data_IF_715534378347
#
_entry.id   IF_715534378347
#
_cell.length_a   1.000
_cell.length_b   1.000
_cell.length_c   1.000
_cell.angle_alpha   90.00
_cell.angle_beta   90.00
_cell.angle_gamma   90.00
#
_symmetry.space_group_name_H-M   'P 1'
#
loop_
_entity.id
_entity.type
_entity.pdbx_description
1 polymer ?
#
# COMPACT_ATOMS: atom_id res chain seq x y z
N UNK A 1 21.58 -12.02 0.97
CA UNK A 1 20.13 -13.43 0.96
C UNK A 1 19.29 -12.51 0.88
N UNK A 2 18.32 -13.35 0.42
CA UNK A 2 16.66 -12.45 -0.20
C UNK A 2 15.99 -12.35 1.58
N UNK A 3 15.23 -11.12 1.97
CA UNK A 3 14.92 -10.64 2.49
C UNK A 3 13.51 -9.99 2.12
N UNK A 4 12.65 -10.18 3.12
CA UNK A 4 11.35 -9.58 3.02
C UNK A 4 10.71 -9.28 4.50
N UNK A 5 10.09 -8.48 4.89
CA UNK A 5 9.20 -8.20 5.40
C UNK A 5 7.51 -8.21 5.60
N UNK A 6 6.68 -9.40 6.89
CA UNK A 6 5.44 -9.89 6.61
C UNK A 6 4.90 -9.13 7.66
N UNK A 7 3.70 -8.95 7.67
CA UNK A 7 3.19 -8.71 9.34
C UNK A 7 3.37 -9.31 10.35
N UNK A 8 2.68 -9.49 11.45
CA UNK A 8 2.27 -9.93 12.30
C UNK A 8 1.41 -11.07 12.31
N UNK A 9 0.15 -10.65 11.84
CA UNK A 9 -1.10 -11.63 11.61
C UNK A 9 -1.38 -12.14 10.21
N UNK A 10 -0.79 -11.25 9.12
CA UNK A 10 -1.35 -11.49 7.72
C UNK A 10 -0.25 -11.74 7.20
N UNK A 11 0.38 -12.90 6.35
CA UNK A 11 1.22 -13.39 5.69
C UNK A 11 1.25 -12.63 4.28
N UNK A 12 0.57 -12.62 3.95
CA UNK A 12 0.57 -11.72 2.35
C UNK A 12 -1.12 -11.66 2.10
N UNK A 13 -1.18 -10.57 1.64
CA UNK A 13 -2.43 -9.85 0.38
C UNK A 13 -2.18 -9.97 -0.75
N UNK A 14 -3.35 -10.48 -1.67
CA UNK A 14 -3.23 -10.76 -3.16
C UNK A 14 -4.22 -10.01 -3.43
N UNK A 15 -3.69 -8.58 -4.26
CA UNK A 15 -4.76 -7.78 -5.33
C UNK A 15 -4.48 -8.06 -6.85
N UNK A 16 -6.31 -8.68 -7.23
CA UNK A 16 -6.55 -9.30 -8.62
C UNK A 16 -6.22 -7.06 -9.64
N UNK A 17 -6.03 -7.44 -10.35
CA UNK A 17 -6.18 -5.88 -11.00
C UNK A 17 -6.86 -5.97 -12.55
N UNK A 18 -7.33 -5.01 -13.10
CA UNK A 18 -8.01 -5.33 -14.80
C UNK A 18 -6.67 -4.46 -15.39
N UNK A 19 -6.01 -3.45 -15.04
CA UNK A 19 -5.23 -3.41 -16.00
C UNK A 19 -3.68 -3.82 -14.75
N UNK A 20 -3.00 -4.17 -15.24
CA UNK A 20 -1.61 -4.59 -14.11
C UNK A 20 -0.58 -3.65 -14.12
N UNK A 21 -0.38 -2.83 -15.27
CA UNK A 21 0.42 -1.93 -15.45
C UNK A 21 0.21 -0.50 -15.36
N UNK A 22 -1.17 -0.25 -15.06
CA UNK A 22 -1.66 1.12 -14.05
C UNK A 22 -1.64 1.14 -12.62
N UNK A 23 -2.06 -0.24 -12.38
CA UNK A 23 -1.60 -0.91 -10.60
C UNK A 23 -0.36 -1.02 -10.52
N UNK A 24 0.51 -1.24 -11.00
CA UNK A 24 2.28 -1.13 -11.01
C UNK A 24 2.23 0.21 -10.85
N UNK A 25 2.22 0.86 -11.79
CA UNK A 25 2.52 2.25 -11.79
C UNK A 25 2.52 3.09 -10.42
N UNK A 26 0.97 2.90 -9.83
CA UNK A 26 0.26 3.61 -8.50
C UNK A 26 0.82 2.94 -7.47
N UNK A 27 0.94 1.21 -7.57
CA UNK A 27 1.63 0.72 -6.40
C UNK A 27 3.08 1.38 -6.09
N UNK A 28 4.04 1.31 -7.22
CA UNK A 28 5.48 1.63 -7.10
C UNK A 28 5.35 3.17 -6.72
N UNK A 29 4.27 3.96 -7.16
CA UNK A 29 4.27 5.16 -6.49
C UNK A 29 4.12 6.08 -5.02
N UNK A 30 2.97 4.96 -4.89
CA UNK A 30 2.50 5.50 -3.13
C UNK A 30 3.72 4.34 -2.35
N UNK A 31 3.81 3.57 -2.59
CA UNK A 31 4.82 2.42 -1.60
C UNK A 31 6.54 2.80 -1.69
N UNK A 32 6.63 3.71 -2.96
CA UNK A 32 7.91 4.41 -3.18
C UNK A 32 8.00 5.48 -2.27
N UNK A 33 6.97 6.40 -1.73
CA UNK A 33 6.66 7.47 -1.18
C UNK A 33 6.55 6.92 0.52
N UNK A 34 6.23 6.00 0.93
CA UNK A 34 6.32 5.45 2.12
C UNK A 34 7.97 4.66 2.71
N UNK A 35 8.72 4.63 1.37
CA UNK A 35 10.26 4.69 1.72
C UNK A 35 10.04 2.99 1.49
N UNK A 36 9.52 1.87 1.21
CA UNK A 36 9.42 1.02 0.95
C UNK A 36 9.83 0.25 -0.27
N UNK A 37 10.45 -1.03 -0.34
CA UNK A 37 11.58 -1.40 -0.88
C UNK A 37 10.92 -2.84 -2.38
N UNK A 38 11.06 -2.41 -3.04
CA UNK A 38 9.87 -3.38 -4.26
C UNK A 38 10.80 -4.65 -4.34
N UNK A 39 9.94 -6.16 -3.76
CA UNK A 39 10.94 -7.42 -3.93
C UNK A 39 11.11 -8.02 -5.49
N UNK A 40 9.92 -7.57 -6.00
CA UNK A 40 9.96 -8.37 -7.58
C UNK A 40 9.06 -7.07 -7.99
N UNK A 41 9.24 -7.13 -9.55
CA UNK A 41 8.48 -6.29 -10.57
C UNK A 41 9.20 -7.15 -12.04
N UNK A 42 7.94 -7.69 -12.25
CA UNK A 42 8.04 -8.39 -13.90
C UNK A 42 6.80 -8.59 -14.57
N UNK A 43 6.69 -8.86 -15.77
CA UNK A 43 5.64 -9.02 -16.42
C UNK A 43 4.33 -9.83 -15.66
N UNK A 44 4.24 -10.70 -14.58
CA UNK A 44 3.44 -11.22 -14.21
C UNK A 44 2.43 -10.29 -12.88
N UNK A 45 3.37 -9.92 -11.92
CA UNK A 45 3.29 -9.14 -11.07
C UNK A 45 4.32 -8.06 -10.60
N UNK A 46 3.87 -7.64 -8.80
CA UNK A 46 4.68 -6.54 -8.13
C UNK A 46 4.26 -7.21 -6.96
N UNK A 47 5.82 -6.99 -6.28
CA UNK A 47 5.74 -7.59 -5.04
C UNK A 47 6.48 -6.57 -3.97
N UNK A 48 5.80 -6.30 -2.80
CA UNK A 48 6.05 -5.19 -1.95
C UNK A 48 5.73 -5.85 -0.83
N UNK A 49 6.96 -6.88 -0.02
CA UNK A 49 6.72 -7.25 1.28
C UNK A 49 5.76 -8.37 1.08
N UNK A 50 4.45 -8.09 1.88
CA UNK A 50 3.47 -9.05 2.55
C UNK A 50 2.29 -8.51 0.98
N UNK A 51 2.37 -7.70 0.02
CA UNK A 51 1.55 -7.49 -0.62
C UNK A 51 1.67 -8.12 -2.29
N UNK A 52 1.28 -8.54 -2.71
CA UNK A 52 1.45 -9.37 -4.27
C UNK A 52 0.28 -8.27 -5.14
N UNK A 53 0.60 -7.94 -6.11
CA UNK A 53 -0.48 -7.94 -7.39
C UNK A 53 -0.06 -8.82 -8.81
N UNK A 54 -1.46 -9.14 -9.09
CA UNK A 54 -0.96 -9.78 -10.56
C UNK A 54 -2.34 -9.38 -10.95
N UNK A 55 -2.52 -9.62 -12.67
CA UNK A 55 -3.06 -9.51 -13.50
C UNK A 55 -4.51 -10.72 -13.38
N UNK A 56 -6.12 -9.68 -13.65
CA UNK A 56 -7.01 -10.94 -13.40
C UNK A 56 -7.18 -12.05 -14.18
N UNK A 57 -7.33 -12.72 -13.93
CA UNK A 57 -7.39 -14.15 -14.56
C UNK A 57 -8.19 -14.53 -15.59
N UNK A 58 -8.70 -15.53 -16.44
CA UNK A 58 -9.72 -15.66 -16.89
C UNK A 58 -10.93 -16.11 -16.52
N UNK A 59 -10.57 -16.62 -15.15
CA UNK A 59 -11.43 -17.33 -13.84
C UNK A 59 -11.78 -16.80 -13.04
N UNK A 60 -11.52 -14.65 -13.21
CA UNK A 60 -11.89 -14.19 -12.09
C UNK A 60 -12.84 -13.18 -13.18
N UNK A 61 -14.37 -13.05 -12.32
CA UNK A 61 -15.15 -11.98 -13.29
C UNK A 61 -14.27 -10.53 -12.98
N UNK A 62 -14.27 -9.93 -11.66
CA UNK A 62 -13.72 -8.85 -11.39
C UNK A 62 -12.59 -8.69 -10.28
N UNK A 63 -12.20 -7.48 -11.00
CA UNK A 63 -10.79 -7.38 -9.84
C UNK A 63 -10.96 -7.10 -8.10
N UNK A 64 -10.00 -7.29 -7.65
CA UNK A 64 -10.19 -7.32 -6.06
C UNK A 64 -10.77 -5.83 -5.34
N UNK A 65 -11.70 -5.70 -4.11
CA UNK A 65 -12.64 -4.73 -4.36
C UNK A 65 -12.06 -4.48 -2.28
N UNK A 66 -10.90 -4.10 -1.93
CA UNK A 66 -10.75 -3.83 -0.35
C UNK A 66 -10.10 -2.32 -0.15
N UNK A 67 -10.46 -2.45 1.34
CA UNK A 67 -9.42 -1.42 2.26
C UNK A 67 -8.66 -1.61 2.55
N UNK A 68 -7.27 -1.21 2.09
CA UNK A 68 -6.20 -1.22 2.59
C UNK A 68 -5.20 -0.18 3.63
N UNK A 69 -4.65 -0.08 4.62
CA UNK A 69 -4.16 0.74 5.17
C UNK A 69 -2.78 0.34 5.42
N UNK A 70 -1.57 1.45 4.58
CA UNK A 70 -0.04 1.01 5.14
C UNK A 70 0.15 2.34 6.29
N UNK A 71 1.30 1.68 6.75
CA UNK A 71 1.84 2.07 7.83
C UNK A 71 2.51 3.26 6.90
N UNK A 72 2.82 4.76 7.59
CA UNK A 72 3.98 5.71 7.51
C UNK A 72 4.39 6.32 9.07
N UNK A 73 5.37 6.20 8.38
CA UNK A 73 6.16 6.94 9.71
C UNK A 73 6.33 7.97 10.03
N UNK A 74 5.29 9.12 9.69
CA UNK A 74 5.18 10.48 10.19
C UNK A 74 4.53 11.15 9.35
N UNK A 75 3.74 12.34 9.34
CA UNK A 75 2.70 12.84 8.61
C UNK A 75 3.68 13.12 7.76
N UNK A 76 4.81 13.54 7.71
CA UNK A 76 5.20 13.89 5.93
C UNK A 76 5.03 12.67 4.90
N UNK A 77 5.41 11.64 5.14
CA UNK A 77 5.34 10.04 4.52
C UNK A 77 3.75 9.99 4.37
N UNK A 78 2.86 10.63 4.83
CA UNK A 78 1.17 10.57 4.32
C UNK A 78 0.88 11.50 3.17
N UNK A 79 1.69 12.66 3.39
CA UNK A 79 1.33 13.83 2.22
C UNK A 79 1.64 13.11 0.97
N UNK A 80 3.31 12.64 0.83
CA UNK A 80 3.75 11.94 0.03
C UNK A 80 3.15 11.37 -0.61
N UNK A 81 2.80 10.47 0.68
CA UNK A 81 1.48 8.89 -0.56
C UNK A 81 0.55 9.56 -1.02
N UNK A 82 0.12 10.49 -0.30
CA UNK A 82 -1.37 11.23 -1.39
C UNK A 82 -1.10 12.08 -2.31
N UNK A 83 0.32 12.99 -2.49
CA UNK A 83 0.80 13.49 -3.84
C UNK A 83 0.85 12.46 -4.94
N UNK A 84 1.99 11.51 -4.22
CA UNK A 84 2.37 10.76 -5.70
C UNK A 84 1.16 9.79 -5.84
N UNK A 85 0.46 9.39 -5.19
CA UNK A 85 -0.70 8.26 -5.53
C UNK A 85 -1.25 9.11 -7.04
N UNK A 86 -1.77 10.39 -6.48
CA UNK A 86 -2.64 11.62 -7.27
C UNK A 86 -1.81 11.49 -8.98
N UNK A 87 -0.60 11.57 -8.46
CA UNK A 87 0.34 11.45 -9.85
C UNK A 87 0.42 10.45 -10.70
N UNK A 88 0.23 9.62 -10.18
CA UNK A 88 0.24 7.96 -11.12
C UNK A 88 -0.93 7.60 -11.04
N UNK A 89 -1.96 8.22 -11.10
CA UNK A 89 -3.38 7.51 -11.51
C UNK A 89 -4.17 7.66 -10.68
N UNK A 90 -3.97 8.07 -9.62
CA UNK A 90 -4.74 7.47 -8.12
C UNK A 90 -6.03 8.53 -8.02
N UNK A 91 -7.28 8.30 -7.42
CA UNK A 91 -7.96 9.37 -7.14
C UNK A 91 -8.24 9.61 -5.46
N UNK A 92 -8.26 11.43 -5.73
CA UNK A 92 -8.71 11.24 -4.04
C UNK A 92 -9.55 10.79 -3.13
N UNK A 93 -9.42 10.02 -1.94
CA UNK A 93 -10.59 9.82 -1.34
C UNK A 93 -10.50 10.20 0.42
N UNK A 94 -9.20 11.34 0.29
CA UNK A 94 -9.38 12.11 1.76
C UNK A 94 -8.18 12.86 1.96
N UNK A 95 -7.93 13.69 1.44
CA UNK A 95 -6.76 14.62 1.86
C UNK A 95 -5.86 14.17 3.02
N UNK A 96 -4.80 14.52 3.50
CA UNK A 96 -3.86 14.35 4.44
C UNK A 96 -4.51 14.85 5.31
N UNK A 97 -4.33 15.01 7.01
CA UNK A 97 -5.20 15.72 7.93
C UNK A 97 -5.16 14.36 8.97
N UNK A 98 -5.63 14.92 9.86
CA UNK A 98 -5.96 14.26 11.50
C UNK A 98 -7.62 13.73 11.33
N UNK A 99 -7.73 12.92 11.88
CA UNK A 99 -9.31 11.82 11.84
C UNK A 99 -9.08 11.53 13.68
N UNK A 100 -10.76 11.23 13.63
CA UNK A 100 -11.12 10.99 14.84
C UNK A 100 -11.28 9.49 15.40
N UNK A 101 -10.51 9.09 15.13
CA UNK A 101 -10.45 7.74 15.50
C UNK A 101 -9.26 7.41 16.63
N UNK A 102 -8.70 8.03 16.96
CA UNK A 102 -8.06 8.44 18.11
C UNK A 102 -6.76 9.45 18.20
N UNK A 103 -6.18 10.12 19.06
CA UNK A 103 -5.58 11.51 18.76
C UNK A 103 -4.20 11.14 18.40
N UNK A 104 -3.68 11.60 17.32
CA UNK A 104 -2.79 12.23 16.69
C UNK A 104 -2.81 11.07 15.33
N UNK A 105 -4.20 9.97 15.01
CA UNK A 105 -4.25 9.42 13.54
C UNK A 105 -4.31 10.90 12.59
N UNK A 106 -3.14 10.89 11.76
CA UNK A 106 -2.92 11.48 10.59
C UNK A 106 -3.12 10.79 9.34
N UNK A 107 -3.82 10.58 8.58
CA UNK A 107 -4.04 10.00 7.38
C UNK A 107 -4.23 10.16 6.27
N UNK A 108 -3.83 9.78 4.84
CA UNK A 108 -4.95 10.50 3.74
C UNK A 108 -5.45 8.79 2.79
N UNK A 109 -6.61 9.00 1.99
CA UNK A 109 -7.16 8.44 0.93
C UNK A 109 -6.86 8.55 -0.37
N UNK A 110 -6.44 7.41 -1.00
CA UNK A 110 -6.65 7.06 -2.33
C UNK A 110 -7.76 5.92 -2.77
N UNK A 111 -8.42 6.86 -4.13
CA UNK A 111 -8.92 4.77 -4.89
C UNK A 111 -7.42 4.64 -5.80
N UNK A 112 -7.15 3.16 -5.61
CA UNK A 112 -6.37 2.50 -6.93
C UNK A 112 -6.95 2.81 -8.44
N UNK A 113 -6.63 2.15 -9.47
CA UNK A 113 -7.51 2.07 -10.51
C UNK A 113 -8.59 0.99 -10.67
N UNK A 114 -8.87 0.42 -9.23
CA UNK A 114 -9.82 -0.74 -9.39
C UNK A 114 -10.33 -0.39 -8.31
N UNK A 115 -10.33 1.27 -7.92
CA UNK A 115 -11.39 1.03 -7.11
C UNK A 115 -11.18 0.70 -5.51
N UNK A 116 -10.11 -0.10 -5.13
CA UNK A 116 -9.42 -0.19 -3.99
C UNK A 116 -9.34 0.96 -2.99
N UNK A 117 -10.20 1.50 -1.49
CA UNK A 117 -9.66 2.74 -0.53
C UNK A 117 -8.24 1.92 -0.40
N UNK A 118 -7.13 3.05 -0.55
CA UNK A 118 -5.82 2.67 -0.17
C UNK A 118 -5.47 3.81 0.80
N UNK A 119 -5.09 3.74 2.05
CA UNK A 119 -4.88 4.57 3.33
C UNK A 119 -3.12 4.69 3.29
N UNK A 120 -3.05 5.64 3.52
CA UNK A 120 -1.08 5.80 4.40
C UNK A 120 -2.09 6.06 6.43
N UNK A 121 -1.12 5.47 7.28
CA UNK A 121 -2.04 6.00 8.56
C UNK A 121 -0.62 5.99 9.28
N UNK A 122 -0.45 7.27 10.08
CA UNK A 122 0.68 7.80 11.00
C UNK A 122 -0.32 7.62 12.28
N UNK A 123 -0.29 6.70 13.54
CA UNK A 123 -0.95 6.75 14.47
C UNK A 123 -0.56 7.94 15.86
N UNK A 124 0.51 8.44 15.13
CA UNK A 124 0.85 9.29 16.29
C UNK A 124 2.34 8.88 16.99
N UNK A 125 3.21 9.68 18.07
CA UNK A 125 4.27 9.48 18.60
C UNK A 125 4.22 7.88 19.53
N UNK A 126 3.82 6.72 18.91
CA UNK A 126 3.49 5.65 19.53
C UNK A 126 4.78 4.84 19.78
N UNK A 127 5.14 3.97 20.59
CA UNK A 127 6.10 3.01 20.65
C UNK A 127 5.83 1.65 19.77
N UNK A 128 6.61 1.22 18.85
CA UNK A 128 5.97 -0.50 18.63
C UNK A 128 7.03 -1.00 19.22
N UNK A 129 6.29 -2.37 19.37
CA UNK A 129 7.35 -3.33 20.26
C UNK A 129 7.74 -4.32 19.05
N UNK A 130 7.33 -4.77 18.01
CA UNK A 130 8.25 -5.01 16.55
C UNK A 130 8.13 -4.24 15.68
N UNK A 131 9.07 -3.88 14.51
CA UNK A 131 8.76 -3.44 13.69
C UNK A 131 8.42 -4.27 12.20
N UNK A 132 8.67 -5.73 12.51
CA UNK A 132 8.26 -6.74 11.38
C UNK A 132 8.39 -8.06 11.96
N UNK A 133 7.80 -9.16 10.71
CA UNK A 133 8.86 -10.58 10.69
C UNK A 133 9.21 -10.41 9.50
N UNK A 134 10.87 -10.21 9.92
CA UNK A 134 11.92 -10.65 8.78
C UNK A 134 12.54 -11.99 8.53
N UNK A 135 12.40 -12.42 7.38
CA UNK A 135 12.61 -14.01 6.57
C UNK A 135 13.48 -13.73 5.69
N UNK A 136 14.61 -14.43 5.96
CA UNK A 136 15.61 -14.66 5.20
C UNK A 136 16.36 -15.94 4.78
N UNK A 137 16.24 -16.32 3.58
CA UNK A 137 16.66 -16.99 3.06
C UNK A 137 17.69 -17.64 2.80
#
# INVERSE_FOLDING_TARGET
MPEWHLGRLIDHVHLRARDLAASKRFYRAVLGALDQTINADDETHLQVDELWIDALGNDRPSATHVHLAFQARDPDAVRRFHEAGLAAGGRDNGAPGERKYHPGYFAAFLLDPDGNNVEAVYHGPAQRSAESVVLRA
#
